data_IF_279841724398
#
_entry.id   IF_279841724398
#
_cell.length_a   1.000
_cell.length_b   1.000
_cell.length_c   1.000
_cell.angle_alpha   90.00
_cell.angle_beta   90.00
_cell.angle_gamma   90.00
#
_symmetry.space_group_name_H-M   'P 1'
#
loop_
_entity.id
_entity.type
_entity.pdbx_description
1 polymer ?
#
# COMPACT_ATOMS: atom_id res chain seq x y z
N UNK A 1 20.64 -2.41 10.30
CA UNK A 1 19.17 -1.75 10.77
C UNK A 1 18.73 -1.11 11.58
N UNK A 2 19.16 0.28 11.87
CA UNK A 2 18.93 0.81 13.71
C UNK A 2 17.48 0.45 13.83
N UNK A 3 16.83 0.30 12.87
CA UNK A 3 14.96 -0.14 13.47
C UNK A 3 14.65 -1.25 13.60
N UNK A 4 15.44 -2.44 12.65
CA UNK A 4 15.33 -3.41 13.46
C UNK A 4 15.81 -4.15 14.72
N UNK A 5 16.58 -3.39 14.49
CA UNK A 5 16.86 -3.76 16.19
C UNK A 5 16.64 -2.85 17.69
N UNK A 6 15.63 -1.65 16.99
CA UNK A 6 14.56 -1.10 18.22
C UNK A 6 13.41 -2.30 18.24
N UNK A 7 13.08 -2.97 17.00
CA UNK A 7 11.60 -4.00 17.08
C UNK A 7 12.21 -5.70 17.87
N UNK A 8 13.79 -5.51 18.12
CA UNK A 8 14.44 -6.50 18.71
C UNK A 8 13.52 -7.61 17.85
N UNK A 9 14.46 -7.28 16.43
CA UNK A 9 13.51 -8.22 14.67
C UNK A 9 15.33 -8.50 14.63
N UNK A 10 15.65 -10.06 14.86
CA UNK A 10 17.68 -10.15 14.72
C UNK A 10 17.01 -10.54 12.83
N UNK A 11 17.84 -9.60 12.01
CA UNK A 11 18.10 -9.61 10.37
C UNK A 11 18.75 -10.83 10.61
N UNK A 12 18.31 -11.97 9.50
CA UNK A 12 19.48 -12.97 9.01
C UNK A 12 20.75 -12.49 9.04
N UNK A 13 21.57 -13.06 10.19
CA UNK A 13 23.46 -12.91 9.99
C UNK A 13 24.18 -12.83 8.22
N UNK A 14 23.34 -14.13 7.80
CA UNK A 14 24.36 -14.25 6.63
C UNK A 14 23.00 -14.24 5.61
N UNK A 15 23.02 -13.20 4.55
CA UNK A 15 22.42 -13.14 3.14
C UNK A 15 23.56 -13.70 2.14
N UNK A 16 23.23 -14.95 1.54
CA UNK A 16 23.96 -15.56 0.34
C UNK A 16 24.37 -14.02 -0.41
N UNK A 17 25.49 -14.26 -1.59
CA UNK A 17 25.91 -13.34 -2.75
C UNK A 17 24.54 -13.36 -3.73
N UNK A 18 23.94 -14.31 -3.60
CA UNK A 18 22.91 -13.67 -4.76
C UNK A 18 21.40 -13.56 -3.87
N UNK A 19 21.33 -13.52 -2.43
CA UNK A 19 20.46 -12.63 -1.99
C UNK A 19 20.94 -11.08 -1.94
N UNK A 20 21.84 -11.05 -1.64
CA UNK A 20 22.90 -9.17 -2.02
C UNK A 20 22.68 -8.89 -3.62
N UNK A 21 22.68 -9.87 -4.74
CA UNK A 21 22.10 -9.62 -5.99
C UNK A 21 21.06 -9.44 -5.98
N UNK A 22 19.98 -10.08 -5.83
CA UNK A 22 18.75 -10.14 -6.20
C UNK A 22 18.19 -8.62 -5.01
N UNK A 23 18.39 -8.04 -4.18
CA UNK A 23 18.29 -6.98 -2.88
C UNK A 23 18.63 -5.85 -4.04
N UNK A 24 20.00 -5.85 -4.36
CA UNK A 24 20.75 -4.46 -5.53
C UNK A 24 19.78 -4.39 -6.66
N UNK A 25 19.33 -5.87 -7.54
CA UNK A 25 18.49 -5.41 -8.68
C UNK A 25 17.37 -4.81 -8.32
N UNK A 26 16.52 -5.41 -7.55
CA UNK A 26 15.23 -4.59 -6.95
C UNK A 26 14.71 -3.72 -6.10
N UNK A 27 15.70 -3.47 -5.39
CA UNK A 27 15.52 -2.59 -4.22
C UNK A 27 15.20 -0.83 -4.60
N UNK A 28 15.78 -0.78 -5.39
CA UNK A 28 15.12 0.46 -6.71
C UNK A 28 14.14 0.44 -7.69
N UNK A 29 13.60 -0.98 -7.49
CA UNK A 29 12.78 -1.07 -8.75
C UNK A 29 11.43 -2.36 -8.41
N UNK A 30 10.56 -1.43 -7.50
CA UNK A 30 9.57 -2.10 -7.23
C UNK A 30 8.53 -2.49 -8.26
N UNK A 31 8.18 -1.78 -9.42
CA UNK A 31 7.47 -1.86 -10.45
C UNK A 31 8.16 -3.74 -11.48
N UNK A 32 9.60 -3.70 -11.26
CA UNK A 32 9.83 -5.02 -11.80
C UNK A 32 10.02 -5.65 -10.98
N UNK A 33 9.70 -5.79 -10.00
CA UNK A 33 10.27 -6.76 -8.86
C UNK A 33 8.70 -7.70 -8.82
N UNK A 34 7.43 -6.49 -8.94
CA UNK A 34 6.37 -6.95 -8.67
C UNK A 34 6.15 -7.76 -9.88
N UNK A 35 6.25 -7.49 -11.13
CA UNK A 35 6.19 -8.10 -12.29
C UNK A 35 6.80 -9.25 -12.65
N UNK A 36 8.11 -9.48 -12.16
CA UNK A 36 8.76 -10.66 -12.44
C UNK A 36 8.15 -11.59 -11.08
N UNK A 37 7.96 -11.35 -9.82
CA UNK A 37 7.22 -12.53 -8.69
C UNK A 37 6.15 -12.92 -9.37
N UNK A 38 4.84 -11.89 -9.91
CA UNK A 38 3.89 -12.52 -10.58
C UNK A 38 3.91 -13.47 -11.79
N UNK A 39 5.21 -13.11 -12.82
CA UNK A 39 5.67 -14.36 -13.83
C UNK A 39 5.73 -15.50 -13.36
N UNK A 40 6.78 -15.52 -12.14
CA UNK A 40 6.94 -17.14 -11.41
C UNK A 40 6.05 -17.71 -11.32
N UNK A 41 4.92 -16.70 -10.45
CA UNK A 41 4.03 -17.59 -9.47
C UNK A 41 3.36 -18.37 -10.72
N UNK A 42 3.19 -17.44 -12.06
CA UNK A 42 1.94 -17.95 -13.12
C UNK A 42 2.77 -19.00 -13.86
N UNK A 43 3.93 -18.87 -13.85
CA UNK A 43 4.90 -20.22 -14.40
C UNK A 43 5.10 -21.63 -13.58
N UNK A 44 5.00 -21.02 -12.42
CA UNK A 44 4.90 -22.20 -10.94
C UNK A 44 3.48 -22.98 -11.17
N UNK A 45 2.65 -22.11 -11.46
CA UNK A 45 1.12 -22.48 -11.54
C UNK A 45 0.77 -23.06 -12.74
N UNK A 46 1.84 -23.28 -14.54
CA UNK A 46 1.09 -23.37 -15.49
C UNK A 46 0.29 -22.70 -15.85
N UNK A 47 0.02 -20.99 -15.62
CA UNK A 47 -1.09 -20.37 -15.96
C UNK A 47 -0.43 -18.94 -17.04
N UNK A 48 -1.48 -18.77 -17.22
CA UNK A 48 -0.92 -17.20 -17.89
C UNK A 48 -1.09 -16.26 -16.65
N UNK A 49 -0.11 -15.00 -16.92
CA UNK A 49 -0.11 -14.28 -15.50
C UNK A 49 -1.69 -13.43 -15.67
N UNK A 50 -2.41 -13.21 -16.85
CA UNK A 50 -4.04 -13.01 -16.66
C UNK A 50 -4.74 -13.54 -15.96
N UNK A 51 -4.26 -15.16 -15.86
CA UNK A 51 -5.15 -15.76 -14.77
C UNK A 51 -4.73 -15.76 -13.31
N UNK A 52 -3.36 -15.34 -12.94
CA UNK A 52 -3.10 -15.62 -11.73
C UNK A 52 -3.43 -14.13 -10.71
N UNK A 53 -4.16 -12.96 -11.45
CA UNK A 53 -4.05 -11.27 -11.28
C UNK A 53 -5.11 -11.69 -11.52
N UNK A 54 -5.93 -11.14 -10.57
CA UNK A 54 -7.13 -9.96 -10.77
C UNK A 54 -7.24 -9.03 -11.32
N UNK A 55 -7.61 -8.73 -12.65
CA UNK A 55 -7.48 -7.79 -13.63
C UNK A 55 -8.99 -6.71 -12.88
N UNK A 56 -9.76 -7.20 -12.50
CA UNK A 56 -10.86 -6.77 -12.18
C UNK A 56 -11.63 -6.08 -13.32
N UNK A 57 -12.99 -5.42 -13.40
CA UNK A 57 -13.88 -5.48 -14.40
C UNK A 57 -13.46 -5.06 -16.04
N UNK A 58 -12.05 -5.98 -16.89
CA UNK A 58 -11.68 -5.18 -17.92
C UNK A 58 -12.59 -5.86 -18.87
N UNK A 59 -13.46 -5.29 -19.78
CA UNK A 59 -14.47 -6.08 -20.42
C UNK A 59 -13.69 -6.19 -21.94
N UNK A 60 -12.38 -5.29 -22.23
CA UNK A 60 -11.09 -5.63 -23.63
C UNK A 60 -9.82 -5.22 -23.02
N UNK A 61 -9.11 -6.01 -22.88
CA UNK A 61 -7.78 -6.39 -23.16
C UNK A 61 -7.17 -6.07 -24.40
N UNK A 62 -6.65 -4.20 -24.75
CA UNK A 62 -6.20 -3.94 -26.11
C UNK A 62 -4.88 -4.94 -26.70
N UNK A 63 -4.95 -5.31 -27.69
CA UNK A 63 -3.41 -6.41 -28.14
C UNK A 63 -1.87 -4.77 -28.28
N UNK A 64 -0.77 -5.86 -28.31
CA UNK A 64 0.37 -5.16 -28.64
C UNK A 64 0.96 -4.55 -27.13
N UNK A 65 1.43 -3.43 -27.39
CA UNK A 65 2.06 -2.81 -26.66
C UNK A 65 1.46 -2.14 -25.78
N UNK A 66 0.26 -1.51 -25.83
CA UNK A 66 -0.73 -0.79 -24.70
C UNK A 66 -1.25 -2.11 -23.79
N UNK A 67 -1.16 -3.83 -24.25
CA UNK A 67 -1.74 -4.68 -23.42
C UNK A 67 -0.51 -4.79 -22.34
N UNK A 68 0.61 -4.94 -22.54
CA UNK A 68 1.98 -5.13 -21.82
C UNK A 68 2.16 -4.03 -20.90
N UNK A 69 2.01 -2.61 -21.31
CA UNK A 69 1.82 -1.68 -20.41
C UNK A 69 0.78 -1.72 -19.37
N UNK A 70 -0.43 -1.83 -19.65
CA UNK A 70 -1.60 -2.40 -18.92
C UNK A 70 -1.73 -3.46 -18.06
N UNK A 71 -1.10 -4.44 -18.60
CA UNK A 71 -0.57 -5.93 -17.37
C UNK A 71 -0.03 -5.66 -16.44
N UNK A 72 1.77 -4.82 -17.22
CA UNK A 72 2.50 -4.10 -15.95
C UNK A 72 1.74 -3.56 -14.89
N UNK A 73 1.14 -2.20 -15.34
CA UNK A 73 0.25 -1.57 -14.53
C UNK A 73 -0.73 -2.40 -13.47
N UNK A 74 -1.36 -3.06 -14.14
CA UNK A 74 -2.29 -4.02 -13.20
C UNK A 74 -1.61 -4.87 -12.12
N UNK A 75 -0.60 -5.74 -12.87
CA UNK A 75 0.32 -6.42 -11.67
C UNK A 75 0.60 -5.40 -10.74
N UNK A 76 1.18 -4.64 -10.98
CA UNK A 76 1.82 -3.25 -9.93
C UNK A 76 0.65 -3.13 -8.82
N UNK A 77 -0.30 -2.34 -9.33
CA UNK A 77 -1.58 -2.36 -8.26
C UNK A 77 -2.01 -3.41 -7.66
N UNK A 78 -2.02 -4.45 -8.30
CA UNK A 78 -2.65 -6.18 -7.46
C UNK A 78 -1.57 -6.11 -6.15
N UNK A 79 0.26 -6.17 -6.75
CA UNK A 79 0.90 -6.70 -5.92
C UNK A 79 0.54 -5.22 -4.63
N UNK A 80 0.87 -4.28 -5.24
CA UNK A 80 0.61 -3.17 -3.86
C UNK A 80 -0.39 -3.00 -3.08
N UNK A 81 -1.22 -3.79 -3.45
CA UNK A 81 -2.96 -4.12 -2.64
C UNK A 81 -2.28 -5.17 -1.67
N UNK A 82 -2.08 -6.36 -2.45
CA UNK A 82 -1.87 -7.50 -1.82
C UNK A 82 -0.49 -7.44 -0.42
N UNK A 83 0.21 -6.54 -0.76
CA UNK A 83 1.19 -6.15 0.18
C UNK A 83 0.89 -5.26 1.17
N UNK A 84 0.65 -4.20 1.03
CA UNK A 84 0.10 -3.28 1.86
C UNK A 84 -0.85 -3.86 2.94
N UNK A 85 -2.01 -4.72 2.15
CA UNK A 85 -3.12 -5.27 2.98
C UNK A 85 -2.45 -6.56 3.81
N UNK A 86 -1.57 -7.21 3.82
CA UNK A 86 -0.71 -8.15 4.30
C UNK A 86 0.15 -7.71 5.38
N UNK A 87 0.71 -6.20 5.12
CA UNK A 87 1.38 -5.44 6.15
C UNK A 87 0.97 -4.83 7.39
N UNK A 88 -0.38 -4.68 7.13
CA UNK A 88 -1.19 -4.72 8.07
C UNK A 88 -2.38 -5.79 8.95
N UNK A 89 -2.13 -7.08 8.55
CA UNK A 89 -2.89 -8.20 9.07
C UNK A 89 -4.19 -8.03 8.55
N UNK A 90 -4.17 -7.33 7.37
CA UNK A 90 -5.72 -7.50 6.51
C UNK A 90 -6.89 -5.98 7.85
N UNK A 91 -5.87 -5.36 8.15
CA UNK A 91 -6.71 -4.54 9.36
C UNK A 91 -6.47 -3.32 8.73
N UNK A 92 -7.17 -2.49 8.78
CA UNK A 92 -7.66 -0.95 8.65
C UNK A 92 -6.91 -0.43 9.67
N UNK A 93 -5.91 0.13 9.47
CA UNK A 93 -4.65 1.62 9.95
C UNK A 93 -5.58 2.20 11.19
N UNK A 94 -6.54 2.61 10.91
CA UNK A 94 -7.37 3.73 11.40
C UNK A 94 -8.29 2.99 12.59
N UNK A 95 -8.84 2.34 12.35
CA UNK A 95 -10.41 1.64 13.37
C UNK A 95 -10.07 0.44 13.54
N UNK A 96 -9.04 -0.58 12.85
CA UNK A 96 -8.49 -1.94 13.03
C UNK A 96 -9.70 -2.49 12.51
N UNK A 97 -10.81 -2.46 11.35
CA UNK A 97 -11.47 -3.33 10.81
C UNK A 97 -10.99 -4.35 10.37
N UNK A 98 -10.96 -5.12 9.95
CA UNK A 98 -11.18 -6.66 9.70
C UNK A 98 -11.36 -7.35 8.43
N UNK A 99 -12.35 -6.54 7.77
CA UNK A 99 -13.20 -7.13 6.69
C UNK A 99 -12.37 -6.62 5.00
N UNK A 100 -12.08 -7.48 4.39
CA UNK A 100 -11.34 -7.73 3.31
C UNK A 100 -12.18 -6.75 2.20
N UNK A 101 -13.24 -7.04 1.83
CA UNK A 101 -14.30 -6.18 1.06
C UNK A 101 -14.40 -4.63 1.31
N UNK A 102 -13.66 -4.40 2.48
CA UNK A 102 -13.81 -2.87 2.73
C UNK A 102 -12.79 -2.65 2.95
N UNK A 103 -11.52 -2.88 2.66
CA UNK A 103 -10.07 -2.41 2.78
C UNK A 103 -9.80 -2.42 1.39
N UNK A 104 -8.91 -1.26 1.70
CA UNK A 104 -8.90 -0.17 0.76
C UNK A 104 -7.09 0.25 0.78
N UNK A 105 -6.17 -0.39 -0.56
CA UNK A 105 -4.55 -0.21 -0.58
C UNK A 105 -4.48 1.32 -0.34
N UNK A 106 -4.33 2.01 0.11
CA UNK A 106 -4.29 3.63 -0.42
C UNK A 106 -3.32 4.24 -0.10
N UNK A 107 -2.89 4.95 -1.49
CA UNK A 107 -1.35 5.60 -1.63
C UNK A 107 -1.21 6.92 -0.79
N UNK A 108 0.16 6.85 0.32
CA UNK A 108 0.10 8.46 0.70
C UNK A 108 0.15 9.29 -0.08
N UNK A 109 1.60 9.24 -0.72
CA UNK A 109 1.72 10.20 -2.20
C UNK A 109 0.56 9.68 -3.09
N UNK A 110 0.22 10.39 -4.01
CA UNK A 110 -0.97 9.95 -4.89
C UNK A 110 -0.02 9.47 -6.07
N UNK A 111 -0.80 8.20 -6.93
CA UNK A 111 -0.31 7.72 -7.80
C UNK A 111 -0.05 8.32 -9.09
N UNK A 112 -0.41 9.30 -9.21
CA UNK A 112 -0.05 10.07 -10.42
C UNK A 112 1.11 10.67 -10.23
N UNK A 113 1.50 10.99 -9.03
CA UNK A 113 2.64 12.10 -8.99
C UNK A 113 4.14 11.28 -8.45
N UNK A 114 3.22 10.09 -8.25
CA UNK A 114 4.16 9.28 -7.60
C UNK A 114 5.52 8.54 -8.38
N UNK A 115 6.52 8.37 -8.86
CA UNK A 115 8.15 7.81 -9.62
C UNK A 115 7.56 6.43 -9.56
N UNK A 116 7.50 6.08 -10.92
CA UNK A 116 6.67 4.95 -11.36
C UNK A 116 7.49 3.32 -11.11
N UNK A 117 9.17 3.85 -11.02
CA UNK A 117 9.91 2.73 -10.58
C UNK A 117 9.95 2.16 -8.81
N UNK A 118 9.69 3.70 -8.47
CA UNK A 118 10.59 3.50 -6.76
C UNK A 118 9.39 3.60 -5.38
N UNK A 119 8.26 4.17 -6.54
CA UNK A 119 7.05 4.73 -5.75
C UNK A 119 5.57 4.37 -5.40
N UNK A 120 5.32 4.37 -6.85
CA UNK A 120 3.82 3.48 -7.07
C UNK A 120 3.61 2.18 -6.35
N UNK A 121 4.60 1.84 -6.54
CA UNK A 121 4.43 0.17 -6.36
C UNK A 121 5.22 -0.33 -4.79
N UNK A 122 5.79 0.71 -4.26
CA UNK A 122 6.27 0.13 -2.82
C UNK A 122 5.07 0.61 -2.00
N UNK A 123 5.31 -0.38 -1.23
CA UNK A 123 4.48 -0.52 -0.14
C UNK A 123 5.06 0.34 1.06
N UNK A 124 5.74 0.82 1.28
CA UNK A 124 5.97 1.75 2.48
C UNK A 124 5.07 3.17 1.80
N UNK A 125 4.66 3.55 0.55
CA UNK A 125 3.81 4.67 0.43
C UNK A 125 2.30 4.12 0.56
N UNK A 126 2.08 3.38 1.28
CA UNK A 126 1.01 2.36 1.74
C UNK A 126 0.29 2.46 2.71
N UNK A 127 -1.49 2.86 2.74
CA UNK A 127 -1.92 2.87 4.27
C UNK A 127 -3.08 1.97 3.77
N UNK A 128 -3.41 0.55 4.84
CA UNK A 128 -4.46 -0.09 4.93
C UNK A 128 -5.57 0.63 6.05
N UNK A 129 -6.64 1.25 5.02
CA UNK A 129 -7.97 2.15 5.42
C UNK A 129 -8.92 1.30 4.79
N UNK A 130 -10.25 1.71 5.61
CA UNK A 130 -11.61 1.21 5.00
C UNK A 130 -11.98 2.13 4.41
N UNK A 131 -13.23 1.47 3.35
CA UNK A 131 -13.34 2.57 2.35
C UNK A 131 -13.77 4.02 2.94
N UNK A 132 -14.12 4.35 3.99
CA UNK A 132 -14.59 5.89 4.28
C UNK A 132 -13.61 6.74 4.94
N UNK A 133 -12.31 5.99 5.54
CA UNK A 133 -11.42 6.75 5.75
C UNK A 133 -10.14 6.92 4.42
N UNK A 134 -10.58 5.97 3.85
CA UNK A 134 -9.62 6.04 2.37
C UNK A 134 -10.24 7.07 1.70
N UNK A 135 -11.20 7.65 1.68
CA UNK A 135 -12.31 8.49 0.58
C UNK A 135 -11.86 9.68 1.25
N UNK A 136 -11.85 9.49 2.34
CA UNK A 136 -11.51 10.96 3.87
C UNK A 136 -10.20 11.65 3.12
N UNK A 137 -8.81 10.41 3.30
CA UNK A 137 -7.94 10.79 3.04
C UNK A 137 -7.12 11.42 1.44
N UNK A 138 -7.87 10.17 0.59
CA UNK A 138 -8.19 11.10 -0.97
C UNK A 138 -8.42 12.35 -1.38
N UNK A 139 -9.42 12.92 -0.57
CA UNK A 139 -9.92 14.27 -0.56
C UNK A 139 -9.16 15.09 0.53
N UNK A 140 -8.00 15.22 1.23
CA UNK A 140 -7.41 15.71 2.38
C UNK A 140 -8.34 15.98 3.63
N UNK A 141 -9.17 15.13 4.06
CA UNK A 141 -9.96 15.23 4.93
C UNK A 141 -9.53 14.63 6.07
N UNK A 142 -8.64 13.99 6.11
CA UNK A 142 -7.67 13.54 7.11
C UNK A 142 -6.54 13.36 6.94
N UNK A 143 -5.34 13.07 7.35
CA UNK A 143 -3.87 13.00 7.06
C UNK A 143 -3.60 12.71 8.11
N UNK A 144 -1.89 12.01 7.65
CA UNK A 144 -0.88 11.44 8.95
C UNK A 144 0.13 12.69 9.31
N UNK A 145 0.76 12.70 10.55
CA UNK A 145 1.63 13.62 10.85
C UNK A 145 3.41 12.50 10.56
N UNK A 146 4.20 13.16 11.00
CA UNK A 146 5.53 12.16 10.50
C UNK A 146 5.66 11.79 11.92
N UNK A 147 4.71 11.43 13.23
CA UNK A 147 4.61 10.70 14.07
C UNK A 147 3.66 9.79 14.23
N UNK A 148 3.23 9.72 12.66
CA UNK A 148 1.83 8.54 12.42
C UNK A 148 0.89 8.53 12.75
N UNK A 149 0.24 9.97 13.60
CA UNK A 149 -1.05 10.37 13.78
C UNK A 149 -1.57 10.58 13.15
N UNK A 150 -2.77 10.77 12.99
CA UNK A 150 -3.84 11.30 12.34
C UNK A 150 -4.33 12.67 12.93
N UNK A 151 -4.57 13.39 11.73
CA UNK A 151 -4.79 14.97 11.80
C UNK A 151 -5.89 15.29 10.89
N UNK A 152 -7.24 15.96 11.52
CA UNK A 152 -8.51 15.79 11.02
C UNK A 152 -8.50 17.29 10.47
N UNK A 153 -9.02 17.42 8.88
CA UNK A 153 -8.63 18.59 8.59
C UNK A 153 -10.04 19.53 8.95
N UNK A 154 -9.40 21.29 8.79
CA UNK A 154 -10.36 22.01 9.54
C UNK A 154 -11.81 21.94 8.72
N UNK A 155 -12.44 21.70 7.33
CA UNK A 155 -13.26 21.64 6.59
C UNK A 155 -13.88 20.45 7.10
N UNK A 156 -13.19 19.14 7.88
CA UNK A 156 -13.98 18.37 8.41
C UNK A 156 -15.07 18.41 9.79
N UNK A 157 -14.15 18.92 10.72
CA UNK A 157 -14.41 19.76 11.58
C UNK A 157 -15.43 20.59 11.75
N UNK A 158 -15.82 21.60 11.10
CA UNK A 158 -16.33 22.76 10.52
C UNK A 158 -17.68 22.27 9.89
N UNK A 159 -18.11 20.54 9.01
CA UNK A 159 -19.11 20.07 8.86
C UNK A 159 -19.84 19.90 9.56
N UNK A 160 -21.27 20.20 9.56
CA UNK A 160 -22.58 19.58 10.45
C UNK A 160 -22.46 18.03 10.09
N UNK A 161 -22.88 17.82 11.54
CA UNK A 161 -23.16 16.06 11.38
C UNK A 161 -23.37 16.02 13.05
N UNK A 162 -24.09 14.80 12.75
CA UNK A 162 -24.82 14.34 14.67
C UNK A 162 -23.31 13.55 14.92
N UNK A 163 -23.71 13.58 16.20
CA UNK A 163 -22.23 12.97 17.05
C UNK A 163 -21.83 11.58 16.77
N UNK A 164 -22.65 10.97 16.52
CA UNK A 164 -22.25 9.61 15.69
C UNK A 164 -21.41 9.38 14.29
N UNK A 165 -21.46 10.40 13.88
CA UNK A 165 -21.11 10.63 12.24
C UNK A 165 -19.30 11.32 12.48
N UNK A 166 -20.22 12.15 13.70
CA UNK A 166 -18.96 13.25 13.84
C UNK A 166 -17.48 12.26 14.77
N UNK A 167 -17.83 11.27 15.58
CA UNK A 167 -17.03 10.21 16.50
C UNK A 167 -16.33 9.00 15.33
N UNK A 168 -16.46 9.32 14.23
CA UNK A 168 -15.94 8.29 12.69
C UNK A 168 -14.28 8.74 12.66
N UNK A 169 -14.86 10.35 12.96
CA UNK A 169 -13.72 10.84 12.23
C UNK A 169 -12.78 11.60 13.63
N UNK A 170 -13.07 12.33 14.10
CA UNK A 170 -13.21 13.24 15.44
C UNK A 170 -12.24 12.24 16.57
N UNK A 171 -13.07 10.84 16.62
CA UNK A 171 -12.75 9.85 17.78
C UNK A 171 -11.07 9.31 17.00
N UNK A 172 -10.62 9.37 16.18
CA UNK A 172 -9.48 9.19 15.76
C UNK A 172 -8.18 10.21 15.58
N UNK A 173 -8.94 11.76 16.11
CA UNK A 173 -8.16 12.68 16.02
C UNK A 173 -7.17 12.79 16.69
N UNK A 174 -5.41 13.03 16.60
CA UNK A 174 -4.14 13.21 17.42
C UNK A 174 -4.00 11.52 17.73
N UNK A 175 -4.78 10.26 17.36
CA UNK A 175 -4.26 9.29 17.62
C UNK A 175 -3.19 8.24 16.79
N UNK A 176 -2.52 7.48 17.21
CA UNK A 176 -1.42 6.79 16.03
C UNK A 176 -2.38 5.84 15.69
N UNK A 177 -1.54 5.74 14.47
CA UNK A 177 -2.49 4.61 13.43
C UNK A 177 -1.82 3.01 14.19
N UNK A 178 -2.56 1.83 14.13
CA UNK A 178 -1.90 1.05 14.03
C UNK A 178 -0.85 0.87 12.36
N UNK A 179 0.19 0.61 13.55
CA UNK A 179 1.67 0.40 12.52
C UNK A 179 1.62 -1.09 12.13
N UNK A 180 2.07 -1.47 10.48
CA UNK A 180 2.51 -2.32 9.82
C UNK A 180 3.57 -3.19 10.73
N UNK A 181 3.44 -4.58 10.34
CA UNK A 181 4.64 -5.24 11.24
C UNK A 181 5.64 -5.26 10.06
N UNK A 182 5.38 -4.82 8.52
CA UNK A 182 6.59 -4.65 7.58
C UNK A 182 6.61 -3.53 6.99
N UNK A 183 7.51 -2.85 6.40
CA UNK A 183 6.95 -1.63 5.37
C UNK A 183 5.89 -0.12 6.06
N UNK A 184 6.81 -0.30 7.03
CA UNK A 184 6.06 1.61 7.45
C UNK A 184 6.21 2.31 6.42
N UNK A 185 5.63 2.83 6.61
CA UNK A 185 5.18 4.05 5.71
C UNK A 185 6.02 5.06 6.03
N UNK A 186 6.64 5.71 4.69
CA UNK A 186 7.57 6.45 4.37
C UNK A 186 7.50 7.75 4.96
N UNK A 187 8.23 8.31 6.17
CA UNK A 187 7.90 9.61 5.93
C UNK A 187 8.09 10.60 5.04
N UNK A 188 9.20 10.47 4.14
CA UNK A 188 9.25 11.11 2.81
C UNK A 188 7.84 11.09 2.08
N UNK A 189 6.74 10.57 2.08
CA UNK A 189 5.26 10.35 1.55
C UNK A 189 4.57 11.29 2.10
N UNK A 190 4.73 11.59 3.83
CA UNK A 190 4.04 12.06 4.41
C UNK A 190 4.70 13.86 4.48
N UNK A 191 3.24 14.32 4.16
CA UNK A 191 4.08 16.11 4.24
C UNK A 191 3.51 16.86 5.51
#
# INVERSE_FOLDING_TARGET
DPELQKRNVTAMAHGSKLDCEIFSEFSRDWTNLSYQAQLIRAKLQNKDISEVIDLGDIDVIPAGKYRDQMMKTRVGQYFFRMTVLNSYENRCCVTGLKQPELLVASHIKPWKVSDERTERTNPANGLCLNALHDKAFDRGLITLDKRYKIIVSRKLKDTEMDSETKSWFMGYSDHQIILPDKFLPGKDFIE
#
